data_IF_238911609473
#
_entry.id   IF_238911609473
#
_cell.length_a   1.000
_cell.length_b   1.000
_cell.length_c   1.000
_cell.angle_alpha   90.00
_cell.angle_beta   90.00
_cell.angle_gamma   90.00
#
_symmetry.space_group_name_H-M   'P 1'
#
loop_
_entity.id
_entity.type
_entity.pdbx_description
1 polymer ?
#
# COMPACT_ATOMS: atom_id res chain seq x y z
N UNK A 1 -9.77 -19.18 18.66
CA UNK A 1 -8.59 -18.59 18.72
C UNK A 1 -6.67 -18.91 18.00
N UNK A 2 -6.86 -19.73 17.19
CA UNK A 2 -5.86 -19.97 16.55
C UNK A 2 -5.91 -19.69 14.90
N UNK A 3 -7.76 -19.18 14.35
CA UNK A 3 -7.38 -18.65 12.94
C UNK A 3 -7.77 -17.50 12.89
N UNK A 4 -7.85 -16.78 13.95
CA UNK A 4 -7.38 -15.22 14.52
C UNK A 4 -6.15 -14.72 14.53
N UNK A 5 -5.37 -15.51 15.37
CA UNK A 5 -4.10 -15.64 15.54
C UNK A 5 -3.37 -15.44 14.28
N UNK A 6 -3.50 -16.89 13.13
CA UNK A 6 -3.31 -17.17 11.83
C UNK A 6 -3.18 -16.05 10.89
N UNK A 7 -4.64 -15.26 10.75
CA UNK A 7 -4.83 -14.51 9.93
C UNK A 7 -4.19 -13.23 10.17
N UNK A 8 -3.93 -13.13 11.76
CA UNK A 8 -3.28 -11.84 11.80
C UNK A 8 -1.46 -11.80 11.72
N UNK A 9 -1.19 -13.34 11.89
CA UNK A 9 0.34 -13.29 11.50
C UNK A 9 0.22 -13.00 9.84
N UNK A 10 -0.59 -13.63 8.98
CA UNK A 10 -0.58 -13.42 7.80
C UNK A 10 -0.64 -12.85 7.12
N UNK A 11 -1.27 -11.26 7.50
CA UNK A 11 -1.59 -10.33 7.52
C UNK A 11 -0.56 -9.34 7.41
N UNK A 12 0.16 -9.32 8.94
CA UNK A 12 1.86 -8.71 9.24
C UNK A 12 2.86 -9.11 8.67
N UNK A 13 3.02 -10.50 8.18
CA UNK A 13 4.00 -11.18 7.23
C UNK A 13 3.87 -10.17 5.80
N UNK A 14 2.28 -10.74 5.42
CA UNK A 14 2.05 -9.67 4.40
C UNK A 14 2.46 -8.46 3.85
N UNK A 15 2.37 -7.29 4.97
CA UNK A 15 2.62 -6.21 5.02
C UNK A 15 3.88 -5.96 5.31
N UNK A 16 5.08 -6.39 5.88
CA UNK A 16 6.05 -6.48 6.35
C UNK A 16 6.78 -6.98 4.60
N UNK A 17 6.09 -8.01 4.20
CA UNK A 17 6.97 -8.24 2.55
C UNK A 17 6.59 -7.37 1.75
N UNK A 18 5.62 -6.39 1.43
CA UNK A 18 4.97 -5.25 1.05
C UNK A 18 6.25 -4.35 1.19
N UNK A 19 6.16 -3.59 2.42
CA UNK A 19 7.01 -2.41 2.79
C UNK A 19 8.93 -3.01 1.91
N UNK A 20 9.41 -4.14 2.38
CA UNK A 20 10.12 -4.66 1.80
C UNK A 20 10.23 -5.18 0.31
N UNK A 21 9.20 -5.38 -0.68
CA UNK A 21 9.54 -5.21 -1.68
C UNK A 21 9.22 -4.02 -2.22
N UNK A 22 8.66 -2.58 -1.85
CA UNK A 22 8.24 -1.55 -2.27
C UNK A 22 10.00 -0.77 -2.41
N UNK A 23 10.56 -0.80 -0.97
CA UNK A 23 11.99 -0.47 -0.53
C UNK A 23 12.84 -0.79 -1.59
N UNK A 24 12.61 -2.39 -2.39
CA UNK A 24 13.42 -3.15 -2.73
C UNK A 24 13.61 -2.37 -4.54
N UNK A 25 12.43 -2.18 -4.72
CA UNK A 25 11.51 -1.20 -5.95
C UNK A 25 12.11 -0.22 -6.16
N UNK A 26 12.28 0.40 -4.94
CA UNK A 26 12.51 1.88 -4.75
C UNK A 26 13.95 2.28 -5.26
N UNK A 27 14.48 1.46 -4.24
CA UNK A 27 15.80 1.13 -4.65
C UNK A 27 16.71 0.57 -6.12
N UNK A 28 16.09 -0.08 -6.52
CA UNK A 28 16.03 -0.87 -7.95
C UNK A 28 15.96 0.87 -9.19
N UNK A 29 14.68 1.22 -8.96
CA UNK A 29 14.64 2.18 -9.67
C UNK A 29 15.27 3.40 -9.75
N UNK A 30 15.72 3.94 -8.63
CA UNK A 30 17.09 4.71 -8.04
C UNK A 30 18.50 4.58 -8.90
N UNK A 31 18.68 3.28 -8.84
CA UNK A 31 19.87 2.83 -9.85
C UNK A 31 19.59 2.70 -11.24
N UNK A 32 18.41 2.63 -12.11
CA UNK A 32 18.25 2.67 -13.18
C UNK A 32 18.19 4.02 -13.73
N UNK A 33 17.56 5.17 -12.85
CA UNK A 33 17.44 6.32 -12.93
C UNK A 33 18.14 7.58 -13.44
N UNK A 34 19.58 7.08 -13.08
CA UNK A 34 20.27 7.90 -14.13
C UNK A 34 20.40 8.01 -15.41
N UNK A 35 20.35 6.77 -15.72
CA UNK A 35 20.07 6.06 -17.21
C UNK A 35 18.97 6.71 -17.73
N UNK A 36 18.09 6.92 -17.11
CA UNK A 36 16.40 7.73 -17.85
C UNK A 36 16.32 9.29 -17.32
N UNK A 37 17.10 9.88 -16.51
CA UNK A 37 16.87 10.69 -15.72
C UNK A 37 17.94 12.37 -17.10
N UNK A 38 18.96 11.63 -17.56
CA UNK A 38 18.92 12.01 -18.84
C UNK A 38 18.68 12.77 -20.02
N UNK A 39 17.50 11.89 -19.97
CA UNK A 39 16.63 11.90 -21.45
C UNK A 39 15.36 12.98 -20.73
N UNK A 40 15.01 12.81 -19.35
CA UNK A 40 13.45 14.06 -19.37
C UNK A 40 14.22 14.88 -18.29
N UNK A 41 14.54 16.48 -19.01
CA UNK A 41 14.78 17.13 -18.10
C UNK A 41 13.72 18.21 -17.51
N UNK A 42 13.55 18.27 -16.09
CA UNK A 42 12.77 19.29 -15.53
C UNK A 42 12.46 18.55 -14.35
N UNK A 43 12.83 17.51 -14.36
CA UNK A 43 11.66 16.68 -12.51
C UNK A 43 12.28 16.87 -11.98
N UNK A 44 12.63 18.09 -10.63
CA UNK A 44 13.09 17.61 -9.75
C UNK A 44 12.32 16.89 -8.81
N UNK A 45 11.40 16.43 -8.50
CA UNK A 45 10.39 15.37 -7.48
C UNK A 45 10.28 13.69 -8.15
N UNK A 46 11.24 13.65 -9.14
CA UNK A 46 10.59 12.29 -9.79
C UNK A 46 11.30 11.43 -8.22
N UNK A 47 12.11 11.26 -7.42
CA UNK A 47 12.31 10.29 -6.66
C UNK A 47 10.92 10.13 -5.51
N UNK A 48 10.42 10.85 -5.20
CA UNK A 48 9.21 11.20 -4.30
C UNK A 48 7.61 10.18 -5.07
N UNK A 49 7.73 10.43 -6.02
CA UNK A 49 6.62 9.65 -7.35
C UNK A 49 6.85 8.37 -7.23
N UNK A 50 8.52 8.34 -7.24
CA UNK A 50 8.55 6.83 -7.63
C UNK A 50 8.63 5.95 -6.67
N UNK A 51 9.10 6.79 -5.04
CA UNK A 51 8.96 6.35 -3.75
C UNK A 51 7.06 5.69 -3.76
N UNK A 52 6.11 6.97 -3.93
CA UNK A 52 4.52 6.39 -4.00
C UNK A 52 4.52 5.31 -5.26
N UNK A 53 5.21 5.55 -6.01
CA UNK A 53 4.35 3.81 -6.89
C UNK A 53 4.76 2.70 -6.76
N UNK A 54 5.87 2.69 -5.69
CA UNK A 54 6.62 1.59 -5.65
C UNK A 54 5.87 1.47 -4.37
N UNK A 55 5.58 1.78 -3.41
CA UNK A 55 4.84 1.34 -2.57
C UNK A 55 3.54 0.93 -3.01
N UNK A 56 2.61 2.14 -3.76
CA UNK A 56 1.27 1.77 -4.35
C UNK A 56 1.56 0.20 -5.02
N UNK A 57 2.44 -0.10 -6.03
CA UNK A 57 2.59 -1.11 -6.45
C UNK A 57 2.65 -2.68 -5.45
N UNK A 58 3.53 -2.78 -4.41
CA UNK A 58 3.53 -3.10 -3.67
C UNK A 58 2.11 -3.78 -2.96
N UNK A 59 1.85 -2.57 -2.06
CA UNK A 59 0.53 -2.81 -1.13
C UNK A 59 -0.86 -3.34 -2.76
N UNK A 60 -0.84 -3.04 -3.41
CA UNK A 60 -2.00 -3.38 -4.84
C UNK A 60 -1.56 -4.63 -4.41
N UNK A 61 -0.74 -5.31 -4.84
CA UNK A 61 -0.10 -6.93 -4.43
C UNK A 61 -0.25 -7.75 -3.80
N UNK A 62 -0.11 -6.77 -2.16
CA UNK A 62 -0.52 -7.66 -1.26
C UNK A 62 -2.33 -7.67 -1.25
N UNK A 63 -2.83 -6.29 -1.44
CA UNK A 63 -4.47 -6.50 -1.20
C UNK A 63 -5.20 -7.24 -2.42
N UNK A 64 -4.48 -7.72 -3.67
CA UNK A 64 -4.98 -8.79 -4.67
C UNK A 64 -4.63 -10.50 -4.06
N UNK A 65 -3.28 -10.34 -3.25
CA UNK A 65 -3.04 -11.86 -3.30
C UNK A 65 -3.52 -12.55 -2.17
N UNK A 66 -3.50 -11.58 -0.82
CA UNK A 66 -2.97 -12.07 0.47
C UNK A 66 -4.81 -12.19 1.12
N UNK A 67 -5.81 -11.74 0.68
CA UNK A 67 -7.13 -12.16 0.84
C UNK A 67 -7.53 -13.21 0.08
N UNK A 68 -6.73 -14.12 -0.05
CA UNK A 68 -7.07 -16.01 -0.90
C UNK A 68 -6.65 -16.48 0.59
N UNK A 69 -5.79 -16.05 1.74
CA UNK A 69 -5.17 -17.15 2.45
C UNK A 69 -6.31 -16.71 3.44
N UNK A 70 -6.47 -15.54 3.82
CA UNK A 70 -7.54 -14.93 5.03
C UNK A 70 -8.86 -15.50 5.05
N UNK A 71 -9.15 -16.20 5.88
CA UNK A 71 -10.31 -16.80 6.07
C UNK A 71 -10.70 -15.89 7.19
N UNK A 72 -11.50 -14.84 6.61
CA UNK A 72 -12.24 -14.01 6.79
C UNK A 72 -13.64 -13.73 6.39
N UNK A 73 -14.30 -13.09 6.68
CA UNK A 73 -15.81 -12.56 6.12
C UNK A 73 -15.13 -11.35 5.82
N UNK A 74 -14.45 -10.23 6.19
CA UNK A 74 -13.86 -9.08 5.50
C UNK A 74 -12.45 -9.51 6.08
N UNK A 75 -11.48 -9.93 4.90
CA UNK A 75 -10.20 -10.25 4.69
C UNK A 75 -9.33 -9.09 4.41
N UNK A 76 -9.94 -7.75 3.77
CA UNK A 76 -9.29 -6.38 3.78
C UNK A 76 -8.83 -6.29 4.96
N UNK A 77 -9.82 -5.96 5.80
CA UNK A 77 -9.79 -5.99 7.38
C UNK A 77 -8.70 -5.56 7.98
N UNK A 78 -8.12 -6.78 7.92
CA UNK A 78 -6.84 -7.50 8.43
C UNK A 78 -5.81 -7.30 8.45
N UNK A 79 -5.58 -6.49 6.96
CA UNK A 79 -4.93 -5.53 6.05
C UNK A 79 -5.06 -3.82 6.45
N UNK A 80 -5.56 -3.99 6.33
CA UNK A 80 -6.00 -2.22 6.57
C UNK A 80 -5.65 -1.58 8.28
N UNK A 81 -6.53 -2.40 9.10
CA UNK A 81 -6.54 -1.98 10.83
C UNK A 81 -5.41 -1.96 11.06
N UNK A 82 -4.16 -2.81 11.19
CA UNK A 82 -2.80 -2.54 10.98
C UNK A 82 -1.79 -1.03 11.08
N UNK A 83 -2.28 -1.31 9.40
CA UNK A 83 -1.87 0.33 9.20
C UNK A 83 -2.67 1.55 9.71
N UNK A 84 -3.80 1.79 10.11
CA UNK A 84 -4.83 2.64 10.57
C UNK A 84 -4.46 3.04 11.83
N UNK A 85 -4.16 1.62 12.99
CA UNK A 85 -3.72 1.78 14.47
C UNK A 85 -2.28 2.13 13.94
N UNK A 86 -1.45 1.75 13.31
CA UNK A 86 0.13 2.50 13.13
C UNK A 86 -0.47 4.00 13.11
N UNK A 87 -1.00 4.30 12.24
CA UNK A 87 -0.80 5.95 11.60
C UNK A 87 -1.82 6.64 12.92
N UNK A 88 -2.47 6.11 13.72
CA UNK A 88 -3.44 6.62 14.72
C UNK A 88 -2.56 7.12 16.05
N UNK A 89 -1.74 5.54 16.11
CA UNK A 89 -0.85 6.18 17.23
C UNK A 89 0.17 7.13 16.75
N UNK A 90 0.65 7.45 15.64
CA UNK A 90 1.58 8.79 14.97
C UNK A 90 0.89 9.49 14.98
N UNK A 91 -0.13 9.63 15.16
CA UNK A 91 -0.96 11.04 15.16
C UNK A 91 -1.11 11.44 16.81
N UNK A 92 -1.34 10.06 17.86
CA UNK A 92 -1.31 10.44 19.06
C UNK A 92 -0.02 11.09 19.76
N UNK A 93 1.01 10.72 19.16
CA UNK A 93 2.20 10.83 19.94
C UNK A 93 2.96 12.33 19.50
N UNK A 94 2.49 12.46 17.96
CA UNK A 94 2.38 13.93 16.92
C UNK A 94 1.46 14.93 16.71
N UNK A 95 0.53 14.90 17.57
CA UNK A 95 -0.45 15.72 16.80
C UNK A 95 -0.36 16.90 15.99
N UNK A 96 0.59 17.87 16.20
CA UNK A 96 1.29 18.86 15.28
C UNK A 96 0.98 17.69 13.56
N UNK A 97 1.03 16.53 13.10
CA UNK A 97 0.82 16.04 11.92
C UNK A 97 -0.51 16.75 11.55
N UNK A 98 -1.80 16.83 12.53
CA UNK A 98 -2.90 17.02 11.59
C UNK A 98 -2.84 18.42 11.75
N UNK A 99 -1.98 19.31 11.54
CA UNK A 99 -1.71 20.47 10.84
C UNK A 99 -1.39 20.70 9.84
N UNK A 100 -0.61 19.72 9.15
CA UNK A 100 -0.65 19.50 7.66
C UNK A 100 -1.15 18.89 6.78
N UNK A 101 -2.71 18.69 7.48
CA UNK A 101 -4.02 18.12 6.80
C UNK A 101 -4.60 19.41 5.47
N UNK A 102 -4.33 20.56 6.38
CA UNK A 102 -5.09 21.86 5.02
C UNK A 102 -3.78 22.02 4.21
N UNK A 103 -2.78 21.86 4.19
CA UNK A 103 -1.45 22.06 3.59
C UNK A 103 -0.91 20.90 2.70
N UNK A 104 -1.63 20.71 1.69
CA UNK A 104 -1.03 19.36 0.90
C UNK A 104 -0.29 19.55 -0.19
N UNK A 105 0.22 20.80 0.04
CA UNK A 105 1.34 21.20 -1.13
C UNK A 105 3.06 20.84 -0.21
N UNK A 106 2.92 20.94 1.28
CA UNK A 106 3.81 21.18 1.75
C UNK A 106 4.36 19.68 2.36
N UNK A 107 5.65 18.88 2.60
CA UNK A 107 6.50 17.99 3.30
C UNK A 107 5.44 17.16 3.77
N UNK A 108 4.76 17.83 4.88
CA UNK A 108 4.23 17.58 5.75
C UNK A 108 3.27 16.49 5.21
N UNK A 109 2.57 16.65 4.06
CA UNK A 109 1.56 16.00 3.69
C UNK A 109 2.09 14.17 3.15
N UNK A 110 3.31 14.32 3.19
CA UNK A 110 4.32 13.39 2.96
C UNK A 110 3.95 11.96 3.81
N UNK A 111 3.56 12.55 5.12
CA UNK A 111 3.69 11.58 6.39
C UNK A 111 2.20 10.83 6.14
N UNK A 112 1.26 11.94 5.66
CA UNK A 112 -0.15 11.01 5.49
C UNK A 112 -0.47 10.15 4.54
N UNK A 113 0.81 10.39 3.27
CA UNK A 113 0.51 9.48 2.14
C UNK A 113 1.30 8.48 2.37
N UNK A 114 2.10 8.38 3.51
CA UNK A 114 3.01 7.33 3.93
C UNK A 114 1.79 6.10 4.47
N UNK A 115 0.57 6.47 4.86
CA UNK A 115 -0.74 6.14 5.35
C UNK A 115 -1.63 5.90 4.28
N UNK A 116 -2.07 6.53 3.77
CA UNK A 116 -3.26 6.73 2.68
C UNK A 116 -2.50 5.74 1.52
N UNK A 117 -2.01 6.10 0.87
CA UNK A 117 -1.22 5.22 -0.17
C UNK A 117 -1.24 3.74 0.17
N UNK A 118 -0.55 3.24 0.85
CA UNK A 118 -0.74 1.74 1.43
C UNK A 118 -2.54 1.09 1.69
N UNK A 119 -3.43 2.26 2.28
CA UNK A 119 -4.68 1.61 2.36
C UNK A 119 -5.63 1.57 1.29
N UNK A 120 -4.97 2.59 0.44
CA UNK A 120 -6.14 3.06 -1.09
C UNK A 120 -5.20 1.63 -2.38
N UNK A 121 -4.06 1.33 -1.83
CA UNK A 121 -3.28 0.36 -3.05
C UNK A 121 -4.06 -0.62 -2.60
N UNK A 122 -4.03 -1.39 -1.23
CA UNK A 122 -4.70 -2.44 -0.35
C UNK A 122 -6.05 -2.75 -1.07
N UNK A 123 -6.96 -1.49 -0.62
CA UNK A 123 -8.13 -2.00 -1.33
C UNK A 123 -9.15 -1.84 -2.70
N UNK A 124 -8.13 -1.01 -3.70
CA UNK A 124 -8.22 -1.16 -5.18
C UNK A 124 -7.22 -2.82 -5.23
N UNK A 125 -6.29 -3.45 -4.93
CA UNK A 125 -5.76 -4.95 -5.28
C UNK A 125 -7.23 -5.82 -4.88
N UNK A 126 -7.78 -5.58 -3.61
CA UNK A 126 -8.67 -6.34 -3.17
C UNK A 126 -9.96 -6.30 -3.86
N UNK A 127 -10.19 -5.16 -4.79
CA UNK A 127 -11.45 -4.77 -5.99
C UNK A 127 -11.36 -5.54 -6.96
N UNK A 128 -9.77 -5.20 -7.66
CA UNK A 128 -9.32 -5.78 -8.41
C UNK A 128 -9.64 -7.31 -8.33
N UNK A 129 -9.30 -7.98 -7.25
CA UNK A 129 -9.58 -9.75 -7.01
C UNK A 129 -11.03 -9.47 -6.80
N UNK A 130 -12.04 -8.86 -6.46
CA UNK A 130 -13.19 -9.22 -6.24
C UNK A 130 -13.57 -9.62 -8.12
N UNK A 131 -13.62 -8.21 -8.39
CA UNK A 131 -13.96 -8.01 -9.94
C UNK A 131 -13.31 -9.73 -10.62
N UNK A 132 -12.49 -9.35 -10.76
CA UNK A 132 -11.52 -10.65 -11.51
C UNK A 132 -12.93 -12.22 -11.07
N UNK A 133 -12.60 -12.29 -10.02
CA UNK A 133 -13.81 -13.48 -9.60
C UNK A 133 -14.94 -13.92 -10.26
N UNK A 134 -15.83 -12.37 -10.27
CA UNK A 134 -17.27 -12.28 -10.59
C UNK A 134 -16.81 -12.52 -12.18
N UNK A 135 -16.31 -12.21 -12.80
CA UNK A 135 -15.96 -12.15 -14.64
C UNK A 135 -15.70 -13.72 -14.68
N UNK A 136 -14.89 -14.56 -13.56
CA UNK A 136 -14.35 -15.97 -14.19
C UNK A 136 -15.96 -16.80 -14.16
N UNK A 137 -16.75 -16.44 -12.77
CA UNK A 137 -18.00 -16.89 -12.33
C UNK A 137 -19.06 -16.79 -13.51
N UNK A 138 -19.03 -15.65 -14.03
CA UNK A 138 -19.84 -15.29 -15.06
C UNK A 138 -20.06 -15.64 -16.47
N UNK A 139 -18.48 -16.19 -16.53
CA UNK A 139 -18.15 -17.03 -18.23
C UNK A 139 -18.39 -18.33 -18.48
N UNK A 140 -18.92 -19.02 -17.02
CA UNK A 140 -19.24 -20.82 -16.64
C UNK A 140 -21.03 -20.66 -17.21
N UNK A 141 -21.41 -19.36 -17.75
CA UNK A 141 -23.33 -19.83 -17.54
C UNK A 141 -23.66 -19.69 -19.01
N UNK A 142 -22.97 -20.21 -19.72
CA UNK A 142 -23.08 -20.56 -21.05
C UNK A 142 -23.00 -21.81 -21.83
#
# INVERSE_FOLDING_TARGET
>A
MRQVVRNALTAIAALASALIIGAALQKAFSLLWPAVATRVVGVTDVGTYVGYASVAVSFFICGFIVPRWIRSRFPLAWLELPIAGVYAAAIIRAPRILDCLPRWWSGCWLIHSLFIVPVVACACGYFALTLARRIRSGGTAV
#
